data_IF_405983305613
#
_entry.id   IF_405983305613
#
_cell.length_a   1.000
_cell.length_b   1.000
_cell.length_c   1.000
_cell.angle_alpha   90.00
_cell.angle_beta   90.00
_cell.angle_gamma   90.00
#
_symmetry.space_group_name_H-M   'P 1'
#
loop_
_entity.id
_entity.type
_entity.pdbx_description
1 polymer ?
#
# COMPACT_ATOMS: atom_id res chain seq x y z
N UNK A 1 -14.08 -3.04 2.16
CA UNK A 1 -13.25 -4.17 2.23
C UNK A 1 -14.94 -5.26 1.76
N UNK A 2 -13.91 -6.61 1.38
CA UNK A 2 -15.35 -7.84 1.44
C UNK A 2 -16.39 -7.77 2.58
N UNK A 3 -17.43 -7.76 2.51
CA UNK A 3 -18.58 -8.39 3.72
C UNK A 3 -18.17 -9.72 4.03
N UNK A 4 -18.20 -9.67 5.54
CA UNK A 4 -18.04 -11.12 6.36
C UNK A 4 -18.52 -12.28 5.77
N UNK A 5 -20.52 -11.82 5.44
CA UNK A 5 -21.20 -13.34 4.51
C UNK A 5 -20.80 -13.42 3.26
N UNK A 6 -20.37 -12.72 2.61
CA UNK A 6 -19.87 -12.70 1.29
C UNK A 6 -18.79 -13.59 1.30
N UNK A 7 -17.77 -13.52 1.96
CA UNK A 7 -16.64 -14.35 1.70
C UNK A 7 -17.17 -15.58 1.60
N UNK A 8 -17.74 -16.21 2.85
CA UNK A 8 -18.60 -17.65 2.94
C UNK A 8 -19.27 -17.70 1.37
N UNK A 9 -19.87 -16.68 1.18
CA UNK A 9 -20.64 -17.11 -0.64
C UNK A 9 -19.69 -17.04 -1.61
N UNK A 10 -18.80 -16.56 -1.57
CA UNK A 10 -17.82 -16.17 -2.42
C UNK A 10 -16.49 -17.16 -2.81
N UNK A 11 -16.63 -18.25 -1.17
CA UNK A 11 -15.89 -19.24 -1.17
C UNK A 11 -14.10 -19.29 -1.10
N UNK A 12 -13.79 -18.09 -0.79
CA UNK A 12 -12.50 -17.32 -1.08
C UNK A 12 -12.02 -16.88 0.01
N UNK A 13 -11.59 -17.79 1.48
CA UNK A 13 -11.21 -17.13 2.40
C UNK A 13 -10.11 -15.69 2.74
N UNK A 14 -9.54 -15.84 0.86
CA UNK A 14 -8.28 -14.52 1.07
C UNK A 14 -8.93 -13.41 0.93
N UNK A 15 -10.14 -13.81 0.66
CA UNK A 15 -10.76 -11.96 0.66
C UNK A 15 -11.73 -11.43 1.68
N UNK A 16 -11.16 -11.81 2.85
CA UNK A 16 -11.14 -11.75 3.89
C UNK A 16 -10.31 -10.38 4.56
N UNK A 17 -8.75 -10.77 3.41
CA UNK A 17 -7.73 -9.79 4.06
C UNK A 17 -8.02 -8.27 2.77
N UNK A 18 -8.92 -8.49 1.67
CA UNK A 18 -9.10 -7.44 0.58
C UNK A 18 -9.42 -6.50 1.61
N UNK A 19 -8.81 -4.83 1.40
CA UNK A 19 -9.06 -3.75 2.15
C UNK A 19 -8.51 -3.10 0.94
N UNK A 20 -9.16 -1.77 0.46
CA UNK A 20 -8.65 -0.62 -0.23
C UNK A 20 -9.69 0.37 0.23
N UNK A 21 -8.74 1.82 -0.43
CA UNK A 21 -9.67 3.08 -0.45
C UNK A 21 -10.42 3.35 -1.42
N UNK A 22 -10.13 2.13 -2.97
CA UNK A 22 -10.94 2.38 -3.62
C UNK A 22 -11.58 0.96 -3.94
N UNK A 23 -12.83 1.13 -4.11
CA UNK A 23 -13.83 0.11 -3.93
C UNK A 23 -13.60 -0.60 -5.55
N UNK A 24 -13.68 0.12 -6.30
CA UNK A 24 -13.00 -0.06 -8.08
C UNK A 24 -11.39 -1.32 -7.81
N UNK A 25 -10.60 -1.06 -7.00
CA UNK A 25 -9.67 -1.81 -6.94
C UNK A 25 -10.04 -3.29 -6.46
N UNK A 26 -11.13 -3.43 -5.66
CA UNK A 26 -11.23 -4.50 -4.92
C UNK A 26 -12.48 -5.35 -6.04
N UNK A 27 -13.32 -4.75 -6.99
CA UNK A 27 -14.25 -4.96 -7.62
C UNK A 27 -13.52 -5.73 -9.15
N UNK A 28 -12.29 -4.83 -9.18
CA UNK A 28 -11.46 -5.35 -9.87
C UNK A 28 -10.74 -7.22 -10.10
N UNK A 29 -10.53 -7.50 -8.93
CA UNK A 29 -10.38 -9.07 -8.41
C UNK A 29 -11.47 -9.67 -8.83
N UNK A 30 -12.56 -9.46 -9.98
CA UNK A 30 -13.26 -10.42 -10.19
C UNK A 30 -13.31 -11.79 -11.46
N UNK A 31 -13.36 -12.18 -11.22
CA UNK A 31 -13.03 -13.15 -12.15
C UNK A 31 -14.20 -14.58 -12.29
N UNK A 32 -13.72 -15.21 -13.10
CA UNK A 32 -14.93 -16.48 -13.21
C UNK A 32 -14.89 -17.38 -12.20
N UNK A 33 -13.79 -17.59 -11.57
CA UNK A 33 -13.69 -18.05 -9.91
C UNK A 33 -14.13 -17.61 -8.90
N UNK A 34 -13.98 -15.85 -8.76
CA UNK A 34 -14.49 -15.21 -7.92
C UNK A 34 -15.38 -14.70 -8.24
N UNK A 35 -16.44 -14.05 -8.17
CA UNK A 35 -18.24 -13.25 -9.09
C UNK A 35 -18.17 -12.45 -8.09
N UNK A 36 -17.31 -11.24 -7.39
CA UNK A 36 -17.79 -10.19 -6.79
C UNK A 36 -18.58 -8.93 -6.80
N UNK A 37 -19.63 -8.65 -6.54
CA UNK A 37 -19.88 -7.80 -6.78
C UNK A 37 -20.27 -6.64 -6.39
N UNK A 38 -20.53 -5.03 -6.55
CA UNK A 38 -21.27 -4.22 -5.14
C UNK A 38 -21.80 -4.37 -3.88
N UNK A 39 -22.90 -5.09 -4.04
CA UNK A 39 -23.11 -5.73 -2.79
C UNK A 39 -22.87 -6.57 -1.72
N UNK A 40 -21.68 -7.24 -2.39
CA UNK A 40 -20.58 -7.97 -1.70
C UNK A 40 -19.41 -7.32 -0.58
N UNK A 41 -19.78 -5.94 -0.89
CA UNK A 41 -18.83 -4.59 -0.43
C UNK A 41 -18.93 -3.88 0.90
N UNK A 42 -18.29 -3.67 1.66
CA UNK A 42 -18.77 -2.73 2.77
C UNK A 42 -17.64 -1.69 2.77
N UNK A 43 -18.27 -0.46 2.64
CA UNK A 43 -17.82 0.47 3.30
C UNK A 43 -17.79 1.12 4.54
N UNK A 44 -16.84 1.50 4.88
CA UNK A 44 -16.48 1.83 6.61
C UNK A 44 -15.97 3.14 6.53
N UNK A 45 -16.05 4.39 7.48
CA UNK A 45 -15.46 5.66 7.68
C UNK A 45 -14.43 5.00 9.20
N UNK A 46 -13.16 5.25 8.79
CA UNK A 46 -12.33 5.40 9.47
C UNK A 46 -11.63 6.68 9.85
N UNK A 47 -10.73 6.81 11.03
CA UNK A 47 -10.09 8.03 11.57
C UNK A 47 -8.39 7.73 10.53
N UNK A 48 -7.96 8.48 9.89
CA UNK A 48 -6.76 8.95 9.47
C UNK A 48 -5.63 9.19 9.45
N UNK A 49 -4.58 8.75 10.30
CA UNK A 49 -2.88 9.87 11.14
C UNK A 49 -2.12 10.07 10.22
N UNK A 50 -1.94 10.73 9.84
CA UNK A 50 -0.37 11.10 8.79
C UNK A 50 0.34 10.89 9.56
N UNK A 51 1.51 10.05 8.15
CA UNK A 51 3.01 9.21 8.71
C UNK A 51 3.47 10.36 10.12
N UNK A 52 3.75 11.84 9.80
CA UNK A 52 4.38 12.91 10.88
C UNK A 52 3.43 12.99 11.77
N UNK A 53 2.07 12.64 12.24
CA UNK A 53 1.57 12.94 13.17
C UNK A 53 1.64 11.43 14.14
N UNK A 54 1.87 9.97 13.42
CA UNK A 54 2.02 8.89 14.19
C UNK A 54 3.29 9.00 14.21
N UNK A 55 4.90 9.08 13.88
CA UNK A 55 5.59 8.93 14.55
C UNK A 55 5.69 10.03 15.38
N UNK A 56 4.60 11.18 15.98
CA UNK A 56 5.27 12.02 16.74
C UNK A 56 3.90 11.36 18.23
N UNK A 57 2.84 10.74 17.71
CA UNK A 57 1.96 10.09 18.54
C UNK A 57 2.63 9.47 19.98
N UNK A 58 3.85 8.22 18.66
CA UNK A 58 4.30 7.17 19.62
C UNK A 58 5.81 7.63 19.77
N UNK A 59 6.10 9.07 19.75
CA UNK A 59 7.58 9.27 20.07
C UNK A 59 8.61 8.28 19.14
N UNK A 60 8.59 8.08 17.91
CA UNK A 60 9.62 6.83 17.18
C UNK A 60 10.27 8.09 16.62
N UNK A 61 12.16 8.06 17.72
CA UNK A 61 13.27 8.40 16.82
C UNK A 61 13.39 7.86 14.83
N UNK A 62 13.49 7.24 15.22
CA UNK A 62 14.05 6.12 14.22
C UNK A 62 13.18 4.70 13.77
N UNK A 63 13.54 4.31 12.42
CA UNK A 63 12.53 3.12 12.17
C UNK A 63 14.06 2.42 11.17
N UNK A 64 14.20 1.04 11.37
CA UNK A 64 14.92 0.03 11.39
C UNK A 64 14.17 -0.36 10.26
N UNK A 65 12.77 -0.91 9.99
CA UNK A 65 12.62 -1.49 8.56
C UNK A 65 10.89 -0.95 8.80
N UNK A 66 10.21 0.15 7.56
CA UNK A 66 9.21 1.06 7.02
C UNK A 66 8.49 -0.82 5.88
N UNK A 67 7.36 -1.19 6.38
CA UNK A 67 6.63 -2.18 5.69
C UNK A 67 5.21 -1.27 5.12
N UNK A 68 5.29 -0.89 3.95
CA UNK A 68 4.17 -0.44 3.32
C UNK A 68 3.35 -1.47 2.32
N UNK A 69 2.21 -1.68 2.51
CA UNK A 69 1.42 -3.14 1.75
C UNK A 69 -0.13 -2.72 2.09
N UNK A 70 -0.97 -1.63 1.24
CA UNK A 70 -1.92 -1.25 1.74
C UNK A 70 -2.78 -1.09 0.83
N UNK A 71 -2.68 -2.15 -0.36
CA UNK A 71 -3.92 -2.23 -1.18
C UNK A 71 -4.11 -0.85 -2.50
N UNK A 72 -3.03 -0.37 -2.61
CA UNK A 72 -3.06 0.81 -3.94
C UNK A 72 -2.82 2.23 -3.21
N UNK A 73 -2.77 2.38 -1.90
CA UNK A 73 -2.71 3.78 -1.07
C UNK A 73 -0.56 4.04 -1.26
N UNK A 74 0.25 2.97 -1.48
CA UNK A 74 1.04 3.08 -1.20
C UNK A 74 2.02 4.06 -1.93
N UNK A 75 1.60 4.78 -2.63
CA UNK A 75 2.24 6.25 -3.21
C UNK A 75 1.77 7.34 -2.35
N UNK A 76 0.30 7.75 -1.86
CA UNK A 76 -0.15 8.20 -1.08
C UNK A 76 0.66 8.74 0.00
N UNK A 77 0.94 7.63 0.80
CA UNK A 77 1.86 7.34 1.75
C UNK A 77 3.19 7.60 1.65
N UNK A 78 4.13 7.30 0.42
CA UNK A 78 5.63 7.27 0.21
C UNK A 78 5.85 9.09 0.19
N UNK A 79 4.62 9.41 -0.93
CA UNK A 79 4.65 11.24 -1.42
C UNK A 79 4.90 11.91 0.22
N UNK A 80 3.90 11.18 0.60
CA UNK A 80 3.91 12.77 2.34
C UNK A 80 5.00 12.03 3.18
N UNK A 81 5.87 11.37 3.33
CA UNK A 81 6.95 11.25 4.44
C UNK A 81 7.98 12.22 4.09
N UNK A 82 8.31 12.82 4.99
CA UNK A 82 9.80 13.41 4.75
C UNK A 82 10.76 12.76 5.37
N UNK A 83 11.45 12.10 4.82
CA UNK A 83 12.90 11.41 4.93
C UNK A 83 14.01 11.91 5.34
N UNK A 84 13.87 13.86 5.99
CA UNK A 84 15.03 14.34 6.72
C UNK A 84 14.21 14.56 7.75
N UNK A 85 13.21 14.42 8.64
CA UNK A 85 12.95 14.61 9.66
C UNK A 85 12.86 13.25 10.68
N UNK A 86 12.00 12.44 9.54
CA UNK A 86 12.46 11.13 10.41
C UNK A 86 13.68 9.77 9.95
N UNK A 87 14.11 9.35 10.72
CA UNK A 87 15.78 8.43 10.26
C UNK A 87 15.26 7.12 10.12
N UNK A 88 14.93 6.76 8.46
CA UNK A 88 14.71 4.94 8.08
C UNK A 88 15.55 4.75 7.26
N UNK A 89 16.03 3.71 8.18
CA UNK A 89 16.98 2.93 7.06
C UNK A 89 16.69 1.49 6.27
N UNK A 90 15.49 1.14 6.20
CA UNK A 90 14.93 0.28 5.10
C UNK A 90 13.51 0.51 4.76
N UNK A 91 13.31 0.56 3.96
CA UNK A 91 11.53 0.48 3.10
C UNK A 91 11.25 -0.15 2.62
N UNK A 92 10.04 -1.31 2.59
CA UNK A 92 9.47 -2.19 1.57
C UNK A 92 8.52 -1.75 1.41
N UNK A 93 7.87 -1.76 -0.21
CA UNK A 93 6.88 -1.47 -0.52
C UNK A 93 5.88 -2.03 -1.78
N UNK A 94 4.77 -2.81 -1.52
CA UNK A 94 4.60 -2.40 -2.96
C UNK A 94 4.01 -1.60 -4.00
N UNK A 95 4.78 -2.18 -5.38
CA UNK A 95 4.51 -1.02 -6.06
C UNK A 95 3.54 -1.55 -7.76
N UNK A 96 3.38 -2.65 -7.37
CA UNK A 96 2.18 -3.06 -8.39
C UNK A 96 1.01 -2.16 -9.53
N UNK A 97 0.95 -1.50 -8.30
CA UNK A 97 -0.59 -0.57 -8.53
C UNK A 97 -0.04 0.62 -8.24
N UNK A 98 0.62 1.15 -8.56
CA UNK A 98 1.12 2.83 -8.69
C UNK A 98 0.19 3.49 -9.71
N UNK A 99 0.55 2.81 -10.99
CA UNK A 99 0.38 3.84 -12.05
C UNK A 99 -0.61 2.25 -13.12
N UNK A 100 -1.21 1.56 -12.28
CA UNK A 100 -1.71 0.45 -13.10
C UNK A 100 -0.88 -0.42 -12.84
N UNK A 101 -1.65 -1.63 -12.92
CA UNK A 101 -1.20 -3.32 -12.39
C UNK A 101 -0.10 -3.18 -13.37
N UNK A 102 1.11 -4.02 -12.69
CA UNK A 102 2.50 -4.12 -13.19
C UNK A 102 3.15 -3.15 -14.39
N UNK A 103 2.73 -1.79 -13.85
CA UNK A 103 2.92 -0.76 -14.70
C UNK A 103 3.95 0.18 -14.63
N UNK A 104 5.27 0.21 -14.51
CA UNK A 104 5.76 1.60 -14.46
C UNK A 104 5.75 2.78 -14.76
N UNK A 105 5.10 4.02 -14.14
CA UNK A 105 5.32 5.23 -14.73
C UNK A 105 5.08 6.50 -14.17
N UNK A 106 4.69 7.50 -13.88
CA UNK A 106 4.56 8.42 -13.48
C UNK A 106 4.75 8.79 -12.20
N UNK A 107 3.93 8.31 -11.53
CA UNK A 107 3.89 7.73 -9.67
C UNK A 107 5.21 7.24 -9.26
N UNK A 108 5.79 5.99 -9.67
CA UNK A 108 6.37 4.89 -9.39
C UNK A 108 8.38 5.66 -9.36
N UNK A 109 8.11 6.32 -10.77
CA UNK A 109 9.53 7.33 -11.13
C UNK A 109 9.35 7.88 -10.36
N UNK A 110 8.45 8.76 -9.54
CA UNK A 110 8.97 9.76 -8.77
C UNK A 110 9.01 9.27 -7.15
N UNK A 111 8.48 8.11 -6.63
CA UNK A 111 8.89 7.53 -5.47
C UNK A 111 10.48 7.24 -5.28
N UNK A 112 10.56 6.51 -6.36
CA UNK A 112 11.89 6.24 -6.70
C UNK A 112 12.85 7.43 -6.72
N UNK A 113 12.47 8.12 -7.54
CA UNK A 113 13.55 9.79 -7.43
C UNK A 113 13.91 10.26 -5.77
N UNK A 114 12.61 10.37 -5.20
CA UNK A 114 12.49 10.72 -4.17
C UNK A 114 13.06 10.20 -3.16
N UNK A 115 13.19 8.82 -2.94
CA UNK A 115 13.92 7.72 -2.05
C UNK A 115 15.49 7.97 -2.85
N UNK A 116 16.10 7.87 -3.67
CA UNK A 116 17.40 8.20 -4.27
C UNK A 116 18.02 9.54 -3.86
N UNK A 117 17.14 10.45 -4.16
CA UNK A 117 17.34 11.65 -3.24
C UNK A 117 17.27 12.06 -2.01
N UNK A 118 17.55 10.65 -1.38
CA UNK A 118 17.27 10.87 0.11
C UNK A 118 18.29 10.03 0.93
N UNK A 119 19.15 9.15 -0.44
CA UNK A 119 20.20 8.34 -0.02
C UNK A 119 19.98 6.62 0.19
N UNK A 120 18.81 6.31 -0.37
CA UNK A 120 18.10 5.15 -0.60
C UNK A 120 18.67 4.69 -1.89
N UNK A 121 19.45 3.31 -1.73
CA UNK A 121 19.48 2.55 -2.66
C UNK A 121 18.49 1.40 -2.79
N UNK A 122 17.90 1.21 -4.27
CA UNK A 122 17.10 0.40 -4.75
C UNK A 122 16.89 -0.71 -5.03
N UNK A 123 16.29 -1.60 -5.01
CA UNK A 123 16.39 -3.04 -5.25
C UNK A 123 15.06 -3.82 -5.41
N UNK A 124 15.09 -3.95 -6.80
CA UNK A 124 13.59 -5.00 -6.80
C UNK A 124 13.41 -6.78 -6.01
N UNK A 125 12.92 -6.91 -5.31
CA UNK A 125 12.40 -8.05 -4.42
C UNK A 125 11.83 -9.05 -5.28
N UNK A 126 11.19 -8.65 -5.96
CA UNK A 126 10.19 -10.00 -6.48
C UNK A 126 9.10 -8.40 -7.56
N UNK A 127 8.28 -9.32 -8.79
CA UNK A 127 7.78 -8.05 -9.30
C UNK A 127 7.05 -7.69 -9.12
N UNK A 128 6.42 -7.52 -7.24
CA UNK A 128 5.25 -7.04 -6.65
C UNK A 128 5.93 -5.90 -5.96
N UNK A 129 7.08 -5.99 -4.81
CA UNK A 129 7.29 -5.23 -4.07
C UNK A 129 8.90 -4.33 -4.74
N UNK A 130 9.84 -3.72 -3.84
CA UNK A 130 10.34 -2.72 -3.99
C UNK A 130 11.19 -2.77 -2.54
N UNK A 131 12.69 -2.97 -2.02
CA UNK A 131 13.15 -2.45 -1.13
C UNK A 131 13.73 -1.29 -1.29
N UNK A 132 14.30 -0.15 -0.44
CA UNK A 132 15.09 0.88 -0.39
C UNK A 132 15.70 0.75 0.43
N UNK A 133 16.77 0.81 0.87
CA UNK A 133 18.11 1.14 1.54
C UNK A 133 19.02 1.66 1.76
N UNK A 134 19.39 2.30 3.05
CA UNK A 134 20.38 3.46 3.19
C UNK A 134 21.56 2.44 3.25
#
# INVERSE_FOLDING_TARGET
FVKEDSITKLGKHWASGIGSFDKQHILNHKSKRFNINEDDIENIEIDFITFDNLIKKYEIDSIDNLQIDVEGAEYEILKTIDFKKTNINSIQFESKHFDGTFTEGPKLKKIKEKLLANGFNLSQLDQENILAKK
#
